data_IF_439476769458
#
_entry.id   IF_439476769458
#
_cell.length_a   1.000
_cell.length_b   1.000
_cell.length_c   1.000
_cell.angle_alpha   90.00
_cell.angle_beta   90.00
_cell.angle_gamma   90.00
#
_symmetry.space_group_name_H-M   'P 1'
#
loop_
_entity.id
_entity.type
_entity.pdbx_description
1 polymer ?
#
# COMPACT_ATOMS: atom_id res chain seq x y z
N UNK A 1 -9.28 -12.40 1.99
CA UNK A 1 -8.34 -12.59 1.06
C UNK A 1 -7.66 -11.31 1.29
N UNK A 2 -6.43 -10.87 1.97
CA UNK A 2 -5.92 -9.55 1.67
C UNK A 2 -4.98 -9.44 0.55
N UNK A 3 -5.68 -8.72 -0.78
CA UNK A 3 -5.45 -8.20 -2.05
C UNK A 3 -4.02 -8.47 -2.29
N UNK A 4 -3.43 -8.53 -3.37
CA UNK A 4 -2.20 -8.16 -3.46
C UNK A 4 -1.42 -6.70 -3.47
N UNK A 5 -0.49 -5.99 -2.72
CA UNK A 5 -0.28 -4.77 -2.23
C UNK A 5 -0.02 -4.06 -3.23
N UNK A 6 0.56 -4.43 -4.48
CA UNK A 6 0.53 -4.09 -5.62
C UNK A 6 -0.38 -3.73 -6.44
N UNK A 7 -1.66 -4.26 -6.64
CA UNK A 7 -2.87 -4.30 -7.25
C UNK A 7 -3.55 -3.14 -6.46
N UNK A 8 -3.41 -3.47 -5.32
CA UNK A 8 -4.44 -2.47 -4.03
C UNK A 8 -3.73 -1.29 -4.29
N UNK A 9 -2.21 -1.24 -4.26
CA UNK A 9 -1.48 0.73 -4.36
C UNK A 9 -2.15 1.12 -5.96
N UNK A 10 -1.98 0.12 -7.11
CA UNK A 10 -2.38 0.72 -8.61
C UNK A 10 -3.58 1.49 -8.11
N UNK A 11 -4.84 0.67 -7.80
CA UNK A 11 -6.00 0.89 -7.57
C UNK A 11 -6.65 2.29 -6.43
N UNK A 12 -5.72 2.24 -5.51
CA UNK A 12 -6.08 3.73 -4.80
C UNK A 12 -5.39 4.60 -5.19
N UNK A 13 -4.36 4.61 -5.82
CA UNK A 13 -3.89 5.89 -6.66
C UNK A 13 -4.52 6.33 -7.83
N UNK A 14 -4.94 5.54 -8.76
CA UNK A 14 -6.24 5.64 -9.65
C UNK A 14 -7.37 6.67 -9.07
N UNK A 15 -8.04 6.06 -8.24
CA UNK A 15 -9.11 6.80 -7.14
C UNK A 15 -8.36 7.83 -7.33
N UNK A 16 -7.40 7.82 -6.40
CA UNK A 16 -7.02 9.32 -5.64
C UNK A 16 -6.98 10.41 -6.35
N UNK A 17 -6.42 9.99 -8.35
CA UNK A 17 -6.21 10.84 -8.80
C UNK A 17 -7.09 11.28 -9.45
N UNK A 18 -8.33 10.33 -9.53
CA UNK A 18 -9.41 10.57 -10.45
C UNK A 18 -10.41 11.35 -9.16
N UNK A 19 -10.26 11.36 -8.49
CA UNK A 19 -10.90 12.41 -6.77
C UNK A 19 -10.70 13.17 -6.67
N UNK A 20 -8.75 13.69 -7.42
CA UNK A 20 -8.25 15.12 -7.15
C UNK A 20 -7.68 14.93 -5.40
N UNK A 21 -7.50 13.93 -4.97
CA UNK A 21 -7.12 13.85 -3.07
C UNK A 21 -8.94 14.07 -2.22
N UNK A 22 -9.93 13.76 -3.11
CA UNK A 22 -11.13 13.33 -1.76
C UNK A 22 -11.25 11.85 -1.59
N UNK A 23 -10.55 11.38 -2.06
CA UNK A 23 -10.35 9.75 -1.50
C UNK A 23 -9.59 9.30 0.11
N UNK A 24 -10.47 8.76 0.89
CA UNK A 24 -9.32 8.05 1.91
C UNK A 24 -9.90 6.51 1.81
N UNK A 25 -8.74 6.38 2.46
CA UNK A 25 -8.64 4.28 2.07
C UNK A 25 -8.65 4.38 3.47
N UNK A 26 -9.89 3.90 3.81
CA UNK A 26 -10.49 2.81 5.27
C UNK A 26 -9.41 1.61 5.42
N UNK A 27 -8.19 1.72 5.88
CA UNK A 27 -7.47 0.57 6.29
C UNK A 27 -7.84 -0.42 7.51
N UNK A 28 -7.97 -1.43 7.31
CA UNK A 28 -8.47 -2.07 8.34
C UNK A 28 -7.91 -3.82 8.36
N UNK A 29 -7.42 -4.47 9.05
CA UNK A 29 -6.84 -5.90 9.20
C UNK A 29 -8.18 -6.65 9.61
N UNK A 30 -9.10 -6.50 10.52
CA UNK A 30 -10.11 -6.92 11.01
C UNK A 30 -9.44 -8.26 12.19
N UNK A 31 -8.20 -7.54 12.37
CA UNK A 31 -7.30 -8.81 13.49
C UNK A 31 -7.55 -8.75 15.34
N UNK A 32 -8.86 -8.54 15.09
CA UNK A 32 -9.60 -8.79 16.57
C UNK A 32 -8.96 -10.46 17.20
N UNK A 33 -7.97 -9.97 18.11
CA UNK A 33 -7.31 -11.10 18.67
C UNK A 33 -6.29 -12.37 17.89
N UNK A 34 -5.44 -11.30 17.05
CA UNK A 34 -4.58 -11.91 16.08
C UNK A 34 -3.38 -10.56 15.74
N UNK A 35 -2.48 -11.13 16.47
CA UNK A 35 -1.01 -10.42 16.45
C UNK A 35 -0.44 -10.44 14.91
N UNK A 36 -0.94 -11.73 14.70
CA UNK A 36 -0.33 -11.91 13.44
C UNK A 36 -0.85 -11.49 11.86
N UNK A 37 -2.26 -11.50 11.84
CA UNK A 37 -3.27 -10.76 11.22
C UNK A 37 -2.98 -8.96 11.26
N UNK A 38 -2.21 -8.03 12.48
CA UNK A 38 -1.98 -7.16 12.56
C UNK A 38 -0.59 -7.25 11.90
N UNK A 39 0.37 -7.90 12.26
CA UNK A 39 1.51 -7.56 11.54
C UNK A 39 1.66 -8.16 10.24
N UNK A 40 0.84 -9.02 9.45
CA UNK A 40 0.78 -9.13 8.05
C UNK A 40 -0.44 -7.90 7.40
N UNK A 41 -0.94 -7.41 8.17
CA UNK A 41 -1.55 -5.83 7.23
C UNK A 41 -0.36 -4.81 7.88
N UNK A 42 0.40 -4.57 8.89
CA UNK A 42 1.49 -3.70 8.65
C UNK A 42 2.24 -3.90 7.75
N UNK A 43 2.67 -5.02 7.49
CA UNK A 43 3.71 -5.28 6.12
C UNK A 43 2.99 -4.93 5.04
N UNK A 44 1.90 -5.47 4.27
CA UNK A 44 0.96 -4.94 3.22
C UNK A 44 1.02 -3.76 3.16
N UNK A 45 0.75 -2.83 4.26
CA UNK A 45 0.88 -0.96 4.57
C UNK A 45 2.35 -0.46 3.58
N UNK A 46 3.01 -1.28 4.61
CA UNK A 46 4.83 -1.10 3.85
C UNK A 46 5.08 -1.19 2.65
N UNK A 47 4.64 -2.16 2.09
CA UNK A 47 5.09 -2.18 0.61
C UNK A 47 4.26 -1.52 0.18
N UNK A 48 3.21 -1.35 0.14
CA UNK A 48 2.07 -0.06 -0.50
C UNK A 48 2.64 1.18 -0.63
N UNK A 49 3.72 1.57 0.63
CA UNK A 49 3.94 3.08 0.95
C UNK A 49 5.22 2.94 0.32
N UNK A 50 5.89 2.01 -0.05
CA UNK A 50 7.06 2.15 -0.96
C UNK A 50 6.87 2.14 -2.47
N UNK A 51 5.94 1.22 -2.61
CA UNK A 51 5.48 1.68 -3.98
C UNK A 51 5.09 3.22 -4.48
N UNK A 52 4.79 4.02 -3.36
CA UNK A 52 3.91 5.38 -3.67
C UNK A 52 5.65 6.09 -3.67
N UNK A 53 6.45 6.05 -2.83
CA UNK A 53 7.44 6.79 -1.98
C UNK A 53 8.61 6.88 -3.66
N UNK A 54 9.21 6.07 -3.14
CA UNK A 54 10.01 5.42 -4.00
C UNK A 54 9.71 6.17 -5.54
N UNK A 55 11.31 6.10 -6.13
CA UNK A 55 11.09 6.21 -7.57
C UNK A 55 11.17 4.90 -8.03
N UNK A 56 12.34 3.59 -7.50
CA UNK A 56 12.42 2.50 -8.09
C UNK A 56 12.32 1.86 -6.96
N UNK A 57 11.14 0.35 -7.05
CA UNK A 57 10.84 0.20 -6.16
C UNK A 57 12.43 -0.90 -5.11
N UNK A 58 12.40 -0.90 -4.61
CA UNK A 58 14.13 -1.56 -3.54
C UNK A 58 13.93 -2.77 -3.26
N UNK A 59 12.50 -3.57 -3.71
CA UNK A 59 12.34 -4.78 -2.76
C UNK A 59 11.67 -4.49 -1.56
N UNK A 60 11.16 -5.23 -0.73
CA UNK A 60 10.82 -5.42 0.27
C UNK A 60 11.40 -7.29 0.96
N UNK A 61 11.38 -7.45 2.11
CA UNK A 61 11.93 -8.46 2.80
C UNK A 61 11.70 -8.38 4.24
N UNK A 62 9.92 -9.23 4.70
CA UNK A 62 8.93 -9.40 5.29
C UNK A 62 8.84 -10.59 5.52
N UNK A 63 8.49 -10.90 6.62
CA UNK A 63 7.80 -12.37 7.37
C UNK A 63 6.91 -12.93 6.09
N UNK A 64 5.93 -11.86 5.72
CA UNK A 64 4.97 -12.42 5.15
C UNK A 64 4.47 -11.87 3.39
N UNK A 65 5.59 -10.83 3.25
CA UNK A 65 5.51 -10.33 1.37
C UNK A 65 7.58 -10.55 1.37
N UNK A 66 7.45 -11.22 0.46
CA UNK A 66 9.07 -10.85 -0.28
C UNK A 66 9.09 -10.79 -1.49
N UNK A 67 9.49 -9.56 -2.41
CA UNK A 67 9.58 -9.13 -3.34
C UNK A 67 10.81 -8.38 -3.87
N UNK A 68 11.69 -9.02 -4.51
CA UNK A 68 12.70 -8.52 -5.17
C UNK A 68 12.85 -6.94 -5.98
N UNK A 69 13.83 -6.34 -5.83
CA UNK A 69 14.10 -5.53 -6.64
C UNK A 69 13.90 -5.56 -8.08
N UNK A 70 13.20 -4.29 -8.36
CA UNK A 70 12.58 -4.02 -9.79
C UNK A 70 13.03 -2.38 -10.12
N UNK A 71 14.57 -2.28 -11.20
CA UNK A 71 14.95 -0.91 -11.15
C UNK A 71 14.42 -0.47 -12.77
N UNK A 72 13.32 -1.31 -13.63
CA UNK A 72 12.42 -0.46 -14.76
C UNK A 72 11.64 0.28 -13.82
N UNK A 73 11.55 1.41 -14.58
CA UNK A 73 10.52 2.02 -13.94
C UNK A 73 9.02 1.21 -13.90
N UNK A 74 8.17 1.17 -12.67
CA UNK A 74 7.28 0.24 -12.57
C UNK A 74 5.67 1.23 -12.92
N UNK A 75 5.77 1.64 -14.56
CA UNK A 75 4.94 1.89 -15.83
C UNK A 75 3.65 1.95 -14.73
N UNK A 76 3.37 1.17 -14.08
CA UNK A 76 1.79 0.34 -14.02
C UNK A 76 1.29 1.27 -12.76
N UNK A 77 1.94 1.44 -11.86
CA UNK A 77 1.57 2.18 -10.39
C UNK A 77 2.14 4.14 -10.53
N UNK A 78 0.73 4.30 -10.67
CA UNK A 78 0.79 5.57 -10.89
C UNK A 78 1.15 6.31 -9.59
N UNK A 79 1.67 6.78 -9.23
CA UNK A 79 1.68 8.16 -7.82
C UNK A 79 0.46 9.04 -7.82
N UNK A 80 0.18 8.71 -5.79
CA UNK A 80 -1.30 9.27 -5.40
C UNK A 80 -1.26 10.84 -6.26
N UNK A 81 -2.04 11.17 -5.92
CA UNK A 81 -2.38 13.01 -5.96
C UNK A 81 -1.67 13.58 -4.43
N UNK A 82 -2.51 12.81 -3.95
CA UNK A 82 -1.63 13.54 -2.50
C UNK A 82 -0.58 13.20 -1.96
N UNK A 83 0.49 14.01 -1.30
CA UNK A 83 2.00 13.94 -0.88
C UNK A 83 1.68 13.36 0.62
N UNK A 84 2.86 13.20 1.02
CA UNK A 84 4.00 11.92 0.36
C UNK A 84 3.37 10.87 0.18
N UNK A 85 2.02 10.42 0.31
CA UNK A 85 1.11 9.14 0.21
C UNK A 85 -0.59 9.60 0.26
N UNK A 86 -1.55 8.65 -0.45
CA UNK A 86 -3.03 8.91 0.05
C UNK A 86 -3.11 8.85 1.54
N UNK A 87 -3.99 9.23 1.80
CA UNK A 87 -3.93 9.41 3.35
C UNK A 87 -5.18 8.12 3.42
N UNK A 88 -4.45 7.27 4.33
CA UNK A 88 -4.97 6.18 4.80
C UNK A 88 -5.39 6.01 6.32
N UNK A 89 -6.93 6.23 6.54
CA UNK A 89 -7.62 6.32 7.97
C UNK A 89 -7.62 4.54 8.63
N UNK A 90 -6.23 4.54 9.60
CA UNK A 90 -6.43 2.94 10.08
C UNK A 90 -7.86 3.23 11.03
N UNK A 91 -8.30 1.77 10.42
CA UNK A 91 -9.52 2.03 11.14
C UNK A 91 -8.93 1.30 12.56
N UNK A 92 -8.95 2.04 13.64
CA UNK A 92 -8.55 1.54 14.83
C UNK A 92 -9.56 0.67 15.87
N UNK A 93 -9.24 -0.71 16.32
CA UNK A 93 -9.65 -1.34 17.85
C UNK A 93 -11.20 -1.77 17.34
#
# INVERSE_FOLDING_TARGET
MLDDPFQTAEQISIIDQVSKGRFIYGAGARSRGSDERRDYFYEFLEVMKQLWTEDHFSGFEGKYYNYPAFYEPYLSIPKPYQKPFSPYALAGR
#
